data_IF_876017714636
#
_entry.id   IF_876017714636
#
_cell.length_a   1.000
_cell.length_b   1.000
_cell.length_c   1.000
_cell.angle_alpha   90.00
_cell.angle_beta   90.00
_cell.angle_gamma   90.00
#
_symmetry.space_group_name_H-M   'P 1'
#
loop_
_entity.id
_entity.type
_entity.pdbx_description
1 polymer ?
#
# COMPACT_ATOMS: atom_id res chain seq x y z
N UNK A 1 2.01 -7.70 2.68
CA UNK A 1 3.08 -7.08 2.09
C UNK A 1 4.31 -6.90 3.79
N UNK A 2 5.13 -7.61 3.45
CA UNK A 2 6.05 -7.49 5.15
C UNK A 2 6.88 -6.23 4.40
N UNK A 3 7.35 -5.76 5.49
CA UNK A 3 8.15 -4.61 6.22
C UNK A 3 9.34 -4.78 6.90
N UNK A 4 10.29 -5.24 6.27
CA UNK A 4 11.76 -5.79 7.03
C UNK A 4 12.58 -4.54 7.95
N UNK A 5 12.18 -3.53 7.90
CA UNK A 5 12.45 -2.20 8.81
C UNK A 5 12.29 -2.49 9.73
N UNK A 6 10.51 -2.77 9.98
CA UNK A 6 10.01 -2.86 11.28
C UNK A 6 9.80 -4.26 11.86
N UNK A 7 9.87 -5.13 10.92
CA UNK A 7 9.20 -6.67 11.34
C UNK A 7 7.86 -7.13 11.56
N UNK A 8 7.45 -6.73 10.94
CA UNK A 8 5.62 -6.80 10.31
C UNK A 8 5.15 -7.37 9.12
N UNK A 9 4.24 -7.94 8.94
CA UNK A 9 3.02 -7.84 8.00
C UNK A 9 2.32 -6.70 8.16
N UNK A 10 1.49 -6.61 6.40
CA UNK A 10 0.47 -5.68 6.71
C UNK A 10 -0.44 -6.07 5.11
N UNK A 11 -1.24 -5.80 5.24
CA UNK A 11 -2.19 -5.47 3.87
C UNK A 11 -2.37 -4.11 3.48
N UNK A 12 -2.21 -4.02 2.23
CA UNK A 12 -2.48 -2.86 0.87
C UNK A 12 -3.84 -3.31 0.41
N UNK A 13 -4.83 -2.30 0.95
CA UNK A 13 -6.25 -2.47 0.75
C UNK A 13 -6.69 -1.71 -0.84
N UNK A 14 -7.01 -2.42 -1.54
CA UNK A 14 -7.92 -2.17 -2.94
C UNK A 14 -8.92 -1.48 -2.58
N UNK A 15 -9.26 -0.12 -3.66
CA UNK A 15 -10.61 0.40 -2.95
C UNK A 15 -11.64 -0.61 -3.47
N UNK A 16 -12.71 0.05 -3.21
CA UNK A 16 -14.13 -1.39 -4.44
C UNK A 16 -14.63 -0.50 -5.20
N UNK A 17 -14.61 -1.83 -6.37
CA UNK A 17 -14.93 -1.46 -7.24
C UNK A 17 -13.94 -1.32 -8.54
N UNK A 18 -12.67 -1.71 -8.12
CA UNK A 18 -11.50 -1.47 -8.97
C UNK A 18 -11.32 -2.70 -9.66
N UNK A 19 -10.79 -2.35 -11.46
CA UNK A 19 -10.55 -3.53 -11.86
C UNK A 19 -9.18 -4.58 -11.34
N UNK A 20 -8.78 -5.78 -11.13
CA UNK A 20 -7.94 -6.04 -11.09
C UNK A 20 -8.00 -7.73 -11.35
N UNK A 21 -7.19 -8.09 -11.36
CA UNK A 21 -6.69 -9.98 -11.70
C UNK A 21 -5.69 -9.98 -10.84
N UNK A 22 -6.12 -11.04 -9.44
CA UNK A 22 -5.31 -12.53 -8.72
C UNK A 22 -5.06 -13.13 -9.48
N UNK A 23 -3.58 -13.68 -9.44
CA UNK A 23 -3.56 -15.25 -9.92
C UNK A 23 -2.36 -15.68 -8.36
N UNK A 24 -2.05 -16.68 -8.83
CA UNK A 24 -1.12 -17.23 -8.27
C UNK A 24 0.22 -16.86 -7.88
N UNK A 25 0.82 -15.88 -8.45
CA UNK A 25 2.15 -15.21 -8.40
C UNK A 25 1.84 -13.42 -8.65
N UNK A 26 1.15 -13.22 -9.03
CA UNK A 26 1.04 -11.53 -9.94
C UNK A 26 -0.55 -10.83 -8.95
N UNK A 27 -0.76 -9.69 -8.91
CA UNK A 27 -1.37 -8.91 -9.18
C UNK A 27 -1.34 -7.69 -10.27
N UNK A 28 -2.14 -7.74 -11.14
CA UNK A 28 -2.82 -6.80 -12.15
C UNK A 28 -3.49 -6.14 -12.29
N UNK A 29 -3.58 -4.71 -11.90
CA UNK A 29 -4.16 -3.44 -11.67
C UNK A 29 -4.07 -2.61 -12.63
N UNK A 30 -5.43 -2.04 -13.60
CA UNK A 30 -5.06 -0.89 -14.63
C UNK A 30 -3.82 -1.09 -15.18
N UNK A 31 -3.66 -2.19 -16.22
CA UNK A 31 -2.20 -2.60 -16.85
C UNK A 31 -0.81 -2.61 -16.32
N UNK A 32 -0.99 -2.74 -14.54
CA UNK A 32 -0.13 -2.48 -13.78
C UNK A 32 0.44 -4.13 -13.00
N UNK A 33 1.30 -4.89 -13.11
CA UNK A 33 1.65 -6.05 -12.72
C UNK A 33 2.91 -5.97 -11.21
N UNK A 34 1.61 -6.33 -10.17
CA UNK A 34 2.96 -6.54 -9.07
C UNK A 34 3.24 -7.88 -8.23
N UNK A 35 4.27 -8.46 -8.43
CA UNK A 35 4.59 -10.14 -8.22
C UNK A 35 4.83 -10.13 -6.68
N UNK A 36 4.97 -11.39 -6.48
CA UNK A 36 5.37 -11.84 -5.34
C UNK A 36 6.34 -12.30 -5.03
N UNK A 37 6.97 -11.77 -4.05
CA UNK A 37 8.62 -11.16 -3.57
C UNK A 37 8.94 -9.89 -4.49
N UNK A 38 8.16 -9.13 -5.15
CA UNK A 38 8.74 -7.64 -5.75
C UNK A 38 8.65 -6.81 -4.53
N UNK A 39 10.04 -6.34 -4.58
CA UNK A 39 10.42 -4.68 -3.78
C UNK A 39 9.43 -4.01 -3.89
N UNK A 40 8.09 -3.47 -3.45
CA UNK A 40 7.72 -2.48 -3.28
C UNK A 40 7.87 -0.74 -2.56
N UNK A 41 7.08 0.31 -2.30
CA UNK A 41 7.34 1.51 -1.81
C UNK A 41 5.69 1.46 -0.98
N UNK A 42 6.07 1.56 0.24
CA UNK A 42 4.51 2.17 0.54
C UNK A 42 4.88 3.25 1.66
N UNK A 43 3.56 3.98 1.76
CA UNK A 43 3.19 4.50 2.73
C UNK A 43 3.28 4.32 4.23
N UNK A 44 3.70 4.10 5.51
CA UNK A 44 2.87 3.92 6.66
C UNK A 44 2.07 5.06 7.13
N UNK A 45 0.63 4.79 7.61
CA UNK A 45 0.30 6.09 8.82
C UNK A 45 -0.45 5.46 9.59
N UNK A 46 -0.75 5.55 10.50
CA UNK A 46 -2.00 5.21 11.72
C UNK A 46 -3.26 6.20 11.51
N UNK A 47 -4.03 4.82 11.74
CA UNK A 47 -5.25 5.68 11.51
C UNK A 47 -5.84 5.64 12.91
N UNK A 48 -6.55 6.34 13.68
CA UNK A 48 -6.80 7.12 15.47
C UNK A 48 -7.86 7.49 14.91
N UNK A 49 -8.93 7.07 13.79
CA UNK A 49 -9.93 7.95 14.05
C UNK A 49 -10.74 6.69 14.61
N UNK A 50 -10.86 6.06 15.22
CA UNK A 50 -11.01 4.79 16.25
C UNK A 50 -10.34 4.76 17.21
N UNK A 51 -10.27 5.62 18.29
CA UNK A 51 -9.02 5.51 19.78
C UNK A 51 -9.05 3.59 20.56
N UNK A 52 -10.07 3.30 20.03
CA UNK A 52 -10.27 1.51 21.06
C UNK A 52 -9.67 1.01 19.58
N UNK A 53 -9.72 1.46 18.35
CA UNK A 53 -9.07 0.23 17.47
C UNK A 53 -8.59 1.10 16.28
N UNK A 54 -7.34 1.85 16.69
CA UNK A 54 -6.19 2.17 16.10
C UNK A 54 -5.27 1.21 14.92
N UNK A 55 -5.26 1.46 13.86
CA UNK A 55 -5.07 1.10 12.85
C UNK A 55 -3.66 1.07 12.19
N UNK A 56 -2.69 0.14 11.47
CA UNK A 56 -1.60 0.73 10.61
C UNK A 56 -2.60 0.69 8.96
N UNK A 57 -2.69 2.29 8.74
CA UNK A 57 -3.31 2.43 6.95
C UNK A 57 -1.34 2.30 6.29
N UNK A 58 -2.04 1.27 5.78
CA UNK A 58 -0.76 1.16 4.41
C UNK A 58 -1.26 1.60 2.92
N UNK A 59 -0.71 2.44 2.26
CA UNK A 59 -0.44 2.88 0.78
C UNK A 59 0.85 2.51 -0.20
N UNK A 60 0.05 1.86 -1.61
CA UNK A 60 1.46 1.67 -2.25
C UNK A 60 2.02 2.96 -2.59
N UNK A 61 2.67 3.03 -2.95
CA UNK A 61 3.77 4.13 -3.64
C UNK A 61 4.34 4.16 -4.71
N UNK A 62 4.50 2.95 -4.69
CA UNK A 62 5.39 2.30 -6.40
C UNK A 62 5.30 0.31 -6.02
N UNK A 63 4.82 -0.02 -7.23
CA UNK A 63 4.88 0.84 -8.79
C UNK A 63 3.47 1.33 -8.24
N UNK A 64 3.21 2.70 -9.31
CA UNK A 64 2.35 3.54 -9.58
C UNK A 64 0.96 2.98 -10.64
N UNK A 65 -0.11 2.47 -9.84
CA UNK A 65 -1.33 2.10 -10.11
C UNK A 65 -2.21 3.63 -10.13
N UNK A 66 -2.64 3.88 -11.49
CA UNK A 66 -3.99 4.61 -11.24
C UNK A 66 -4.22 4.61 -10.61
N UNK A 67 -5.12 5.22 -9.90
CA UNK A 67 -6.68 5.16 -9.25
C UNK A 67 -6.18 4.26 -7.53
N UNK A 68 -4.78 3.62 -7.45
CA UNK A 68 -4.45 3.14 -5.91
C UNK A 68 -3.07 3.53 -5.25
N UNK A 69 -2.08 3.89 -6.49
CA UNK A 69 -1.10 3.98 -5.57
C UNK A 69 -0.95 5.92 -5.11
N UNK A 70 -0.63 6.58 -3.88
CA UNK A 70 -0.32 7.59 -3.75
C UNK A 70 0.90 8.02 -3.83
N UNK A 71 0.82 9.19 -4.22
CA UNK A 71 2.01 9.99 -4.33
C UNK A 71 2.64 10.37 -3.04
N UNK A 72 3.81 10.15 -3.14
CA UNK A 72 4.94 10.36 -2.53
C UNK A 72 5.04 11.96 -1.99
N UNK A 73 4.57 12.39 -1.54
CA UNK A 73 4.73 13.72 -0.70
C UNK A 73 5.29 13.84 0.36
N UNK A 74 6.83 14.23 0.10
CA UNK A 74 7.43 15.18 1.08
C UNK A 74 7.05 16.18 1.74
N UNK A 75 6.10 16.17 2.63
CA UNK A 75 6.04 17.52 3.10
C UNK A 75 6.99 17.78 4.22
N UNK A 76 7.08 18.93 4.13
CA UNK A 76 8.92 19.23 4.83
C UNK A 76 8.52 19.36 6.17
N UNK A 77 9.96 19.30 7.12
CA UNK A 77 9.84 18.77 8.69
C UNK A 77 8.87 20.10 9.03
N UNK A 78 7.95 19.29 10.36
CA UNK A 78 7.41 19.82 11.60
C UNK A 78 8.79 20.80 11.89
N UNK A 79 8.10 22.15 12.41
CA UNK A 79 9.37 22.82 13.08
C UNK A 79 9.15 21.81 14.89
#
# INVERSE_FOLDING_TARGET
VFVPAYGFESIVVFPSGSNYQVTDDSLIAEGVEVRSFQRITVKLSLDETDVQHIRLDMKLVSPKIPGFSVDYIISAPEE
#
